data_IF_115558220712
#
_entry.id   IF_115558220712
#
_cell.length_a   1.000
_cell.length_b   1.000
_cell.length_c   1.000
_cell.angle_alpha   90.00
_cell.angle_beta   90.00
_cell.angle_gamma   90.00
#
_symmetry.space_group_name_H-M   'P 1'
#
loop_
_entity.id
_entity.type
_entity.pdbx_description
1 polymer ?
#
# COMPACT_ATOMS: atom_id res chain seq x y z
N UNK A 1 13.51 2.33 5.07
CA UNK A 1 12.06 2.19 5.02
C UNK A 1 11.62 0.90 5.11
N UNK A 2 11.74 -0.02 4.05
CA UNK A 2 11.93 -1.41 3.60
C UNK A 2 11.89 -2.58 5.44
N UNK A 3 12.82 -2.24 6.26
CA UNK A 3 13.12 -2.98 7.35
C UNK A 3 11.78 -2.50 8.47
N UNK A 4 12.09 -1.11 8.42
CA UNK A 4 10.53 -0.29 9.34
C UNK A 4 9.22 -0.44 9.09
N UNK A 5 8.96 -0.68 7.80
CA UNK A 5 7.16 -1.40 7.29
C UNK A 5 7.19 -2.49 7.43
N UNK A 6 8.45 -3.73 7.27
CA UNK A 6 7.64 -5.08 7.01
C UNK A 6 8.34 -5.55 8.56
N UNK A 7 9.04 -5.42 9.29
CA UNK A 7 9.80 -6.37 10.47
C UNK A 7 8.78 -5.55 11.52
N UNK A 8 7.98 -6.66 12.01
CA UNK A 8 6.91 -6.20 12.88
C UNK A 8 7.40 -5.43 14.57
N UNK A 9 8.93 -6.03 14.85
CA UNK A 9 9.71 -5.53 15.90
C UNK A 9 10.44 -4.02 15.81
N UNK A 10 10.42 -3.54 14.54
CA UNK A 10 11.06 -2.26 13.22
C UNK A 10 10.23 -1.04 13.19
N UNK A 11 8.86 -1.54 12.83
CA UNK A 11 7.76 -0.84 12.96
C UNK A 11 6.98 0.12 13.55
N UNK A 12 6.75 -0.22 15.01
CA UNK A 12 6.56 0.50 16.21
C UNK A 12 7.52 1.72 16.63
N UNK A 13 8.77 1.54 16.44
CA UNK A 13 10.14 2.36 16.56
C UNK A 13 10.26 3.08 15.83
N UNK A 14 10.58 2.74 14.53
CA UNK A 14 10.62 3.21 13.42
C UNK A 14 9.88 3.92 12.25
N UNK A 15 8.28 3.80 12.02
CA UNK A 15 7.44 4.33 11.39
C UNK A 15 7.28 5.16 11.86
N UNK A 16 6.97 5.81 13.08
CA UNK A 16 6.67 7.08 13.23
C UNK A 16 7.78 8.28 12.75
N UNK A 17 8.99 7.76 12.97
CA UNK A 17 10.37 8.96 12.40
C UNK A 17 10.10 8.92 10.76
N UNK A 18 10.26 8.42 10.47
CA UNK A 18 10.06 7.77 8.97
C UNK A 18 8.95 8.39 8.52
N UNK A 19 7.89 8.37 8.51
CA UNK A 19 6.62 8.97 8.14
C UNK A 19 6.41 10.33 8.55
N UNK A 20 6.71 10.56 9.83
CA UNK A 20 6.62 12.19 10.04
C UNK A 20 8.00 12.75 9.00
N UNK A 21 8.69 12.63 8.50
CA UNK A 21 10.04 12.79 8.34
C UNK A 21 9.47 13.18 6.53
N UNK A 22 8.42 11.75 5.92
CA UNK A 22 7.70 12.17 4.74
C UNK A 22 6.79 12.65 4.44
N UNK A 23 6.03 13.02 5.49
CA UNK A 23 4.73 13.92 5.29
C UNK A 23 5.43 15.17 5.27
N UNK A 24 6.61 15.68 5.77
CA UNK A 24 7.39 16.89 5.78
C UNK A 24 7.60 17.38 4.19
N UNK A 25 8.37 16.03 3.79
CA UNK A 25 8.79 16.27 2.82
C UNK A 25 7.71 16.63 1.93
N UNK A 26 6.20 16.03 1.63
CA UNK A 26 4.84 16.15 0.86
C UNK A 26 4.55 16.67 1.37
N UNK A 27 4.39 17.67 2.44
CA UNK A 27 3.97 19.29 2.83
C UNK A 27 4.89 19.90 1.90
N UNK A 28 5.94 19.99 1.40
CA UNK A 28 6.89 20.85 0.98
C UNK A 28 6.85 20.77 -0.79
N UNK A 29 6.26 19.20 -1.09
CA UNK A 29 6.41 19.08 -2.61
C UNK A 29 5.31 18.37 -2.74
N UNK A 30 4.34 18.09 -4.17
CA UNK A 30 3.54 17.00 -4.41
C UNK A 30 4.09 15.68 -4.73
N UNK A 31 5.82 15.80 -5.30
CA UNK A 31 6.47 14.26 -5.48
C UNK A 31 7.59 14.41 -4.81
N UNK A 32 8.46 13.28 -4.16
CA UNK A 32 9.50 13.09 -3.49
C UNK A 32 10.64 13.71 -4.21
N UNK A 33 10.90 14.28 -5.40
CA UNK A 33 12.27 14.38 -5.64
C UNK A 33 12.09 15.87 -6.10
N UNK A 34 10.19 16.45 -6.01
CA UNK A 34 10.35 17.74 -6.30
C UNK A 34 8.87 17.98 -7.20
N UNK A 35 8.92 18.89 -8.23
CA UNK A 35 7.13 19.26 -8.82
C UNK A 35 7.23 17.85 -9.83
N UNK A 36 7.94 17.39 -10.03
CA UNK A 36 7.60 16.17 -11.57
C UNK A 36 7.01 14.85 -10.83
N UNK A 37 6.72 14.08 -11.25
CA UNK A 37 6.42 12.49 -10.56
C UNK A 37 8.00 11.88 -11.49
N UNK A 38 8.14 11.02 -10.41
CA UNK A 38 10.08 10.52 -10.96
C UNK A 38 9.60 8.92 -10.80
N UNK A 39 10.93 8.42 -10.69
CA UNK A 39 11.30 6.74 -10.10
C UNK A 39 11.51 6.97 -8.81
N UNK A 40 11.60 7.65 -8.10
CA UNK A 40 11.42 7.72 -6.24
C UNK A 40 9.52 6.91 -5.97
N UNK A 41 9.05 8.11 -6.71
CA UNK A 41 7.52 7.95 -6.81
C UNK A 41 7.10 6.85 -7.39
N UNK A 42 7.26 6.03 -8.13
CA UNK A 42 7.01 4.52 -8.18
C UNK A 42 7.46 3.91 -7.09
N UNK A 43 8.99 4.04 -6.74
CA UNK A 43 9.58 3.04 -5.52
C UNK A 43 8.98 3.17 -4.62
N UNK A 44 8.82 4.03 -3.56
CA UNK A 44 8.08 5.12 -2.50
C UNK A 44 6.32 4.43 -2.89
N UNK A 45 5.89 4.95 -3.43
CA UNK A 45 4.63 5.14 -3.43
C UNK A 45 3.75 3.28 -3.74
N UNK A 46 4.48 2.59 -4.54
CA UNK A 46 4.54 1.21 -4.43
C UNK A 46 4.43 0.81 -3.12
N UNK A 47 5.55 0.87 -2.41
CA UNK A 47 5.49 0.43 -0.97
C UNK A 47 4.13 1.05 0.05
N UNK A 48 4.13 2.45 -0.01
CA UNK A 48 2.93 3.13 1.03
C UNK A 48 1.55 2.21 0.15
N UNK A 49 1.47 1.81 -0.60
CA UNK A 49 0.00 1.50 -1.68
C UNK A 49 -0.23 0.32 -0.94
N UNK A 50 1.11 -0.51 -0.57
CA UNK A 50 1.27 -1.90 0.11
C UNK A 50 0.51 -1.83 1.62
N UNK A 51 1.19 -1.04 2.11
CA UNK A 51 0.18 -0.78 3.35
C UNK A 51 -1.17 -0.78 3.84
N UNK A 52 -2.15 -0.37 3.39
CA UNK A 52 -3.55 -0.49 3.80
C UNK A 52 -3.71 -1.87 2.59
N UNK A 53 -3.46 -2.34 1.53
CA UNK A 53 -3.88 -3.59 0.82
C UNK A 53 -2.94 -4.78 1.83
N UNK A 54 -2.87 -4.62 2.41
CA UNK A 54 -1.61 -5.85 3.29
C UNK A 54 -1.26 -6.16 4.54
N UNK A 55 -1.50 -4.67 4.88
CA UNK A 55 -1.47 -4.34 6.22
C UNK A 55 -1.96 -3.62 7.56
N UNK A 56 -3.51 -4.01 6.92
CA UNK A 56 -4.67 -2.97 7.54
C UNK A 56 -4.36 -2.80 9.14
N UNK A 57 -3.94 -3.37 9.69
CA UNK A 57 -3.47 -2.56 11.20
C UNK A 57 -2.79 -1.86 11.61
N UNK A 58 -2.11 -0.76 10.49
CA UNK A 58 -1.33 0.02 10.34
C UNK A 58 -2.03 1.32 10.13
N UNK A 59 -2.19 2.36 11.24
CA UNK A 59 -2.98 3.59 10.82
C UNK A 59 -1.63 4.59 10.34
N UNK A 60 -2.19 5.65 9.08
CA UNK A 60 -1.69 6.49 8.56
C UNK A 60 -1.92 7.63 9.00
N UNK A 61 -3.14 7.92 9.36
CA UNK A 61 -4.50 8.89 9.82
C UNK A 61 -3.29 10.34 10.26
N UNK A 62 -2.35 10.23 11.11
CA UNK A 62 -1.65 11.12 11.76
C UNK A 62 -0.31 11.98 9.97
N UNK A 63 -0.58 11.10 9.05
CA UNK A 63 0.23 11.61 8.25
C UNK A 63 -0.78 12.03 7.02
N UNK A 64 -1.22 13.72 6.69
CA UNK A 64 -2.28 13.99 6.09
C UNK A 64 -1.67 13.98 4.57
N UNK A 65 -0.45 14.37 4.19
CA UNK A 65 0.33 14.82 3.39
C UNK A 65 0.70 13.35 2.26
N UNK A 66 0.99 12.49 3.24
CA UNK A 66 1.28 11.06 2.96
C UNK A 66 0.07 10.37 2.50
N UNK A 67 -1.56 10.45 2.99
CA UNK A 67 -2.54 10.20 2.74
C UNK A 67 -3.54 10.89 1.13
N UNK A 68 -2.77 11.96 1.53
CA UNK A 68 -3.35 12.32 -0.19
C UNK A 68 -2.21 12.20 -0.97
N UNK A 69 -0.82 12.44 -1.19
CA UNK A 69 0.34 11.57 -1.74
C UNK A 69 -0.40 10.13 -2.24
N UNK A 70 -0.72 8.92 -1.48
CA UNK A 70 -1.19 8.12 -1.73
C UNK A 70 -2.51 7.92 -2.52
N UNK A 71 -3.53 8.94 -2.50
CA UNK A 71 -4.62 8.88 -3.51
C UNK A 71 -4.30 9.26 -4.38
N UNK A 72 -3.56 10.26 -5.00
CA UNK A 72 -3.02 11.07 -6.13
C UNK A 72 -2.59 9.85 -7.15
N UNK A 73 -1.57 8.82 -6.24
CA UNK A 73 -0.84 7.88 -6.54
C UNK A 73 -2.04 6.47 -7.46
N UNK A 74 -2.88 6.38 -6.63
CA UNK A 74 -3.92 5.42 -6.87
C UNK A 74 -4.61 6.04 -8.05
N UNK A 75 -4.89 6.85 -8.32
CA UNK A 75 -5.58 7.73 -9.11
C UNK A 75 -4.99 7.86 -10.45
N UNK A 76 -3.89 7.20 -10.73
CA UNK A 76 -3.18 7.53 -11.80
C UNK A 76 -3.47 5.95 -12.70
N UNK A 77 -3.91 6.67 -14.20
CA UNK A 77 -4.16 5.22 -14.66
C UNK A 77 -3.47 3.86 -14.88
N UNK A 78 -1.91 3.70 -14.73
CA UNK A 78 -1.21 2.67 -14.50
C UNK A 78 -1.22 1.99 -13.39
N UNK A 79 -1.32 2.91 -12.06
CA UNK A 79 -1.45 2.48 -10.47
C UNK A 79 -2.91 1.20 -10.54
N UNK A 80 -3.69 2.32 -10.83
CA UNK A 80 -5.10 1.97 -10.99
C UNK A 80 -4.93 0.44 -11.60
N UNK A 81 -4.98 0.15 -13.06
CA UNK A 81 -4.93 -0.63 -13.15
C UNK A 81 -4.36 -2.29 -12.95
N UNK A 82 -3.33 -1.60 -12.34
CA UNK A 82 -2.36 -2.57 -11.91
C UNK A 82 -3.24 -3.52 -10.35
N UNK A 83 -4.01 -2.45 -9.30
CA UNK A 83 -4.80 -2.51 -8.23
C UNK A 83 -6.37 -3.18 -8.60
N UNK A 84 -6.15 -2.92 -9.62
CA UNK A 84 -7.64 -3.66 -10.47
C UNK A 84 -7.15 -4.81 -10.65
N UNK A 85 -6.24 -5.50 -11.29
CA UNK A 85 -5.55 -6.63 -11.77
C UNK A 85 -5.55 -7.22 -10.23
N UNK A 86 -4.53 -7.02 -9.18
CA UNK A 86 -4.13 -8.08 -8.23
C UNK A 86 -5.52 -7.98 -7.27
N UNK A 87 -6.48 -7.16 -7.50
CA UNK A 87 -8.37 -7.25 -6.64
C UNK A 87 -9.13 -8.37 -7.42
N UNK A 88 -8.66 -8.44 -8.74
CA UNK A 88 -9.23 -9.42 -9.52
C UNK A 88 -8.47 -10.97 -9.52
N UNK A 89 -7.63 -11.06 -9.34
CA UNK A 89 -6.84 -12.40 -9.04
C UNK A 89 -6.83 -12.92 -6.86
N UNK A 90 -7.13 -12.16 -6.19
CA UNK A 90 -7.09 -12.77 -5.00
C UNK A 90 -9.01 -12.58 -5.16
N UNK A 91 -9.99 -12.49 -5.81
CA UNK A 91 -11.51 -12.54 -5.80
C UNK A 91 -11.03 -14.29 -6.50
N UNK A 92 -10.44 -14.21 -7.64
CA UNK A 92 -10.00 -15.50 -8.03
C UNK A 92 -9.78 -16.77 -7.37
N UNK A 93 -8.85 -16.67 -6.69
CA UNK A 93 -8.16 -17.23 -5.55
C UNK A 93 -9.32 -17.25 -4.60
N UNK A 94 -10.10 -16.67 -4.03
CA UNK A 94 -11.44 -16.88 -3.01
C UNK A 94 -12.12 -17.56 -3.45
N UNK A 95 -12.27 -17.89 -5.11
CA UNK A 95 -13.44 -18.30 -5.29
C UNK A 95 -13.22 -19.95 -5.49
N UNK A 96 -11.88 -19.80 -5.82
CA UNK A 96 -11.51 -21.23 -6.07
C UNK A 96 -11.44 -22.06 -4.81
N UNK A 97 -10.74 -21.36 -3.78
CA UNK A 97 -10.71 -21.80 -2.36
C UNK A 97 -12.24 -22.23 -2.04
N UNK A 98 -13.13 -21.36 -1.95
CA UNK A 98 -14.78 -22.11 -1.70
C UNK A 98 -14.84 -22.86 -2.63
N UNK A 99 -15.06 -23.07 -4.00
CA UNK A 99 -15.38 -24.02 -4.72
C UNK A 99 -15.11 -25.23 -3.97
N UNK A 100 -13.88 -25.74 -3.59
CA UNK A 100 -13.08 -26.57 -3.38
C UNK A 100 -13.36 -26.84 -1.82
N UNK A 101 -13.22 -25.96 -0.91
CA UNK A 101 -14.48 -26.20 0.34
C UNK A 101 -15.67 -26.99 0.19
N UNK A 102 -16.92 -26.29 -0.82
CA UNK A 102 -17.90 -26.95 -1.24
C UNK A 102 -17.91 -28.15 -1.72
N UNK A 103 -16.66 -28.45 -2.36
CA UNK A 103 -16.61 -29.78 -3.19
C UNK A 103 -16.34 -31.01 -1.65
N UNK A 104 -15.56 -30.50 -0.91
CA UNK A 104 -15.08 -31.42 -0.14
C UNK A 104 -15.90 -31.72 1.07
N UNK A 105 -16.98 -30.61 1.51
CA UNK A 105 -18.30 -31.10 2.02
C UNK A 105 -19.34 -31.74 1.61
N UNK A 106 -19.35 -31.43 0.46
CA UNK A 106 -20.52 -33.05 -0.33
C UNK A 106 -19.53 -34.11 -0.35
N UNK A 107 -18.62 -34.47 -0.65
CA UNK A 107 -18.35 -35.76 -0.73
C UNK A 107 -17.64 -36.48 1.11
N UNK A 108 -18.62 -35.41 2.29
CA UNK A 108 -18.20 -35.99 3.24
C UNK A 108 -19.44 -36.07 4.44
#
# INVERSE_FOLDING_TARGET
>A
MTQAVFVNEWRDRFMPEVMAALDALLAASPHIEGPAFGLCDVLVGGYLLYIPAYLPQVDLTAYPHVLAYMKRLAERPHCAATVAAGAAERRAETTAAQQQQAAAAEKA
#
